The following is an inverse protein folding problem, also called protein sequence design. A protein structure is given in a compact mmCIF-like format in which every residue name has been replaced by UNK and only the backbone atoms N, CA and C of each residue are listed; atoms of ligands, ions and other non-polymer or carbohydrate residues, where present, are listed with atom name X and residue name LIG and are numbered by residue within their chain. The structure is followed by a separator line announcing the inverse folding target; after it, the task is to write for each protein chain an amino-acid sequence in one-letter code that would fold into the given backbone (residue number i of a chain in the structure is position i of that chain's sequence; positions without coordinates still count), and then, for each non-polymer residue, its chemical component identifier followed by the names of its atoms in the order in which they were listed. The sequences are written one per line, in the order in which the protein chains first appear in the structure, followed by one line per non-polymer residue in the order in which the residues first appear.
data_IF_349614519103
#
_entry.id   IF_349614519103
#
_cell.length_a   1.000
_cell.length_b   1.000
_cell.length_c   1.000
_cell.angle_alpha   90.00
_cell.angle_beta   90.00
_cell.angle_gamma   90.00
#
_symmetry.space_group_name_H-M   'P 1'
#
loop_
_entity.id
_entity.type
_entity.pdbx_description
1 polymer ?
#
# COMPACT_ATOMS: atom_id res chain seq x y z
N UNK A 1 -10.58 8.27 -8.89
CA UNK A 1 -11.97 7.41 -8.14
C UNK A 1 -12.73 7.92 -6.98
N UNK A 2 -13.43 6.81 -5.90
CA UNK A 2 -14.54 7.93 -4.97
C UNK A 2 -14.56 6.23 -3.71
N UNK A 3 -14.08 6.76 -2.92
CA UNK A 3 -14.43 5.73 -1.54
C UNK A 3 -15.16 6.60 -0.60
N UNK A 4 -16.69 6.08 -0.46
CA UNK A 4 -17.30 6.21 0.09
C UNK A 4 -17.22 5.67 2.01
N UNK A 5 -18.24 6.22 2.97
CA UNK A 5 -17.88 6.01 4.46
C UNK A 5 -17.28 5.68 5.05
N UNK A 6 -15.84 6.50 4.61
CA UNK A 6 -14.44 6.04 5.32
C UNK A 6 -14.40 6.98 6.40
N UNK A 7 -13.54 5.97 7.18
CA UNK A 7 -13.41 6.52 8.61
C UNK A 7 -12.18 6.94 8.85
N UNK A 8 -11.11 6.33 8.12
CA UNK A 8 -10.02 7.11 8.22
C UNK A 8 -9.57 7.63 6.18
N UNK A 9 -9.11 8.23 5.76
CA UNK A 9 -8.46 8.56 4.91
C UNK A 9 -7.08 7.46 4.29
N UNK A 10 -6.46 7.88 5.09
CA UNK A 10 -4.98 6.71 5.02
C UNK A 10 -4.36 6.37 6.49
N UNK A 11 -3.19 5.16 6.62
CA UNK A 11 -2.13 5.63 7.77
C UNK A 11 -1.12 4.74 6.97
N UNK A 12 -0.59 5.66 7.04
CA UNK A 12 0.89 5.32 5.93
C UNK A 12 2.04 5.61 7.23
N UNK A 13 2.45 4.23 7.46
CA UNK A 13 3.90 4.18 8.70
C UNK A 13 5.20 4.02 7.83
N UNK A 14 6.17 4.05 7.84
CA UNK A 14 7.10 3.68 7.46
C UNK A 14 7.99 3.18 8.43
N UNK A 15 9.42 2.81 7.89
CA UNK A 15 10.10 2.38 9.20
C UNK A 15 11.07 3.84 9.43
N UNK A 16 11.34 4.15 11.04
CA UNK A 16 12.02 5.27 11.31
C UNK A 16 13.61 5.04 10.74
N UNK A 17 14.11 6.04 9.81
CA UNK A 17 15.36 5.56 9.20
C UNK A 17 15.42 5.04 8.14
N UNK A 18 14.08 4.86 7.46
CA UNK A 18 14.32 3.99 6.33
C UNK A 18 12.57 4.41 5.29
N UNK A 19 12.67 5.41 5.48
CA UNK A 19 11.18 5.71 5.13
C UNK A 19 10.52 5.20 3.63
N UNK A 20 9.37 4.86 3.78
CA UNK A 20 8.97 4.70 2.79
C UNK A 20 8.79 5.66 1.49
N UNK A 21 9.27 5.15 0.66
CA UNK A 21 9.44 6.71 -0.67
C UNK A 21 8.67 5.89 -1.73
N UNK A 22 8.08 6.98 -2.67
CA UNK A 22 8.20 6.43 -4.23
C UNK A 22 6.28 6.71 -4.32
N UNK A 23 5.37 6.87 -3.15
CA UNK A 23 4.30 6.97 -2.75
C UNK A 23 3.29 8.01 -4.02
N UNK A 24 2.41 7.73 -4.80
CA UNK A 24 1.85 8.39 -5.31
C UNK A 24 0.14 7.98 -5.33
N UNK A 25 -0.28 9.55 -5.07
CA UNK A 25 -1.87 9.14 -4.86
C UNK A 25 -2.26 10.11 -6.22
N UNK A 26 -3.16 9.60 -7.10
CA UNK A 26 -3.74 10.60 -7.93
C UNK A 26 -4.94 10.40 -8.06
N UNK A 27 -6.26 11.51 -8.25
CA UNK A 27 -7.57 11.68 -8.46
C UNK A 27 -8.40 10.55 -7.71
N UNK A 28 -8.43 10.68 -6.50
CA UNK A 28 -8.88 10.19 -5.39
C UNK A 28 -9.90 10.75 -4.55
N UNK A 29 -10.93 10.74 -4.55
CA UNK A 29 -11.92 11.21 -3.26
C UNK A 29 -12.40 10.50 -2.39
N UNK A 30 -12.36 10.56 -1.12
CA UNK A 30 -12.53 10.01 0.19
C UNK A 30 -13.59 10.71 0.63
N UNK A 31 -14.54 10.13 0.56
CA UNK A 31 -15.75 10.86 1.80
C UNK A 31 -15.79 10.14 2.92
N UNK A 32 -15.27 11.31 3.36
CA UNK A 32 -15.24 10.29 5.51
C UNK A 32 -16.73 10.00 6.03
N UNK A 33 -16.86 9.21 6.41
CA UNK A 33 -18.00 8.76 7.55
C UNK A 33 -18.61 10.17 8.29
N UNK A 34 -19.75 9.92 8.65
CA UNK A 34 -19.92 11.15 9.95
C UNK A 34 -19.64 10.86 11.42
N UNK A 35 -18.86 9.81 11.83
CA UNK A 35 -18.44 9.44 12.70
C UNK A 35 -16.24 8.94 12.79
N UNK A 36 -15.80 9.58 11.30
CA UNK A 36 -14.62 9.29 11.30
C UNK A 36 -13.63 10.30 12.02
N UNK A 37 -12.52 8.99 11.98
CA UNK A 37 -11.08 9.72 13.08
C UNK A 37 -11.27 11.54 12.82
N UNK A 38 -10.44 12.46 14.21
CA UNK A 38 -10.03 13.57 13.88
C UNK A 38 -9.12 14.10 12.84
N UNK A 39 -8.00 12.99 12.91
CA UNK A 39 -6.94 12.87 11.98
C UNK A 39 -7.46 11.42 10.69
N UNK A 40 -7.10 12.50 9.38
CA UNK A 40 -7.97 11.40 8.57
C UNK A 40 -6.58 10.92 7.58
N UNK A 41 -5.54 11.03 7.60
CA UNK A 41 -4.50 11.29 7.58
C UNK A 41 -3.47 10.87 8.26
N UNK A 42 -2.74 10.09 8.66
CA UNK A 42 -1.59 9.76 9.63
C UNK A 42 -0.75 9.43 8.55
N UNK A 43 0.58 10.08 8.76
CA UNK A 43 2.02 9.96 7.75
C UNK A 43 2.97 10.30 8.83
N UNK A 44 3.94 9.15 8.88
CA UNK A 44 5.24 8.67 9.41
C UNK A 44 6.10 8.24 9.32
N UNK A 45 7.11 8.91 8.61
CA UNK A 45 8.48 8.09 7.90
C UNK A 45 8.12 7.75 6.31
N UNK A 46 7.37 8.53 5.81
CA UNK A 46 6.76 8.49 4.61
C UNK A 46 7.30 9.81 3.15
N UNK A 47 7.32 9.48 2.05
CA UNK A 47 7.56 10.75 0.96
C UNK A 47 6.82 10.54 -0.61
N UNK A 48 6.47 11.15 -1.18
CA UNK A 48 6.02 10.30 -2.50
C UNK A 48 4.93 11.88 -2.89
N UNK A 49 3.99 12.00 -3.46
CA UNK A 49 3.34 12.88 -4.33
C UNK A 49 1.93 12.72 -4.34
N UNK A 50 1.18 13.66 -4.57
CA UNK A 50 -0.29 13.45 -4.76
C UNK A 50 -0.56 14.34 -5.73
N UNK A 51 -1.84 13.93 -6.56
CA UNK A 51 -2.56 15.69 -7.28
C UNK A 51 -3.88 15.12 -7.54
N UNK A 52 -4.53 15.86 -6.98
CA UNK A 52 -6.35 16.09 -7.25
C UNK A 52 -6.94 15.11 -6.10
N UNK A 53 -6.30 14.83 -5.12
CA UNK A 53 -6.39 14.12 -4.08
C UNK A 53 -7.75 14.86 -2.76
N UNK A 54 -8.12 14.16 -2.66
CA UNK A 54 -9.62 15.02 -1.46
C UNK A 54 -9.93 13.60 -0.33
N UNK A 55 -9.79 13.94 0.61
CA UNK A 55 -9.69 15.52 1.48
C UNK A 55 -7.93 15.23 1.08
N UNK A 56 -7.62 16.88 1.58
CA UNK A 56 -5.68 17.07 1.31
C UNK A 56 -5.20 16.06 2.20
N UNK A 57 -4.12 15.06 1.53
CA UNK A 57 -2.58 14.83 2.33
C UNK A 57 -1.89 15.22 3.17
N UNK A 58 -1.32 15.12 3.95
CA UNK A 58 -0.51 15.66 4.66
C UNK A 58 1.02 16.33 3.98
N UNK A 59 1.74 16.43 4.54
CA UNK A 59 2.89 17.09 3.79
C UNK A 59 3.89 16.93 3.29
N UNK A 60 3.94 15.49 3.34
CA UNK A 60 4.75 13.79 2.75
C UNK A 60 4.36 14.03 1.65
N UNK A 61 2.78 14.05 1.41
CA UNK A 61 2.53 13.80 0.10
C UNK A 61 2.03 15.15 -0.84
N UNK A 62 2.84 15.79 -0.96
CA UNK A 62 2.40 17.35 -1.51
C UNK A 62 1.70 17.26 -3.04
N UNK A 63 0.65 18.20 -3.00
CA UNK A 63 -0.50 18.51 -3.95
C UNK A 63 0.43 18.96 -5.43
N UNK A 64 0.49 18.07 -6.20
CA UNK A 64 1.84 18.39 -7.45
C UNK A 64 0.82 20.06 -8.41
N UNK A 65 -0.32 19.58 -8.17
CA UNK A 65 -1.49 20.41 -8.70
C UNK A 65 -1.82 19.74 -9.89
N UNK A 66 -3.31 20.31 -10.76
CA UNK A 66 -4.17 19.41 -11.67
C UNK A 66 -3.20 19.51 -13.02
N UNK A 67 -2.26 20.28 -12.93
CA UNK A 67 -1.03 20.17 -14.27
C UNK A 67 -0.26 19.26 -14.64
N UNK A 68 0.05 18.77 -13.08
CA UNK A 68 0.90 17.37 -13.08
C UNK A 68 0.17 16.67 -12.34
N UNK A 69 -1.40 16.35 -13.46
CA UNK A 69 -1.35 14.76 -13.28
C UNK A 69 -0.44 13.62 -14.43
N UNK A 70 0.50 13.76 -13.68
CA UNK A 70 1.24 12.39 -13.40
C UNK A 70 0.26 11.15 -13.23
N UNK A 71 -0.03 10.60 -14.39
CA UNK A 71 -0.31 8.93 -13.77
C UNK A 71 0.73 8.70 -13.16
N UNK A 72 0.12 8.01 -11.57
CA UNK A 72 0.46 6.93 -11.32
C UNK A 72 1.26 5.92 -11.93
N UNK A 73 2.36 6.16 -12.78
CA UNK A 73 2.14 4.88 -13.75
C UNK A 73 3.15 4.33 -13.58
N UNK A 74 2.92 2.75 -13.64
CA UNK A 74 3.78 1.50 -12.81
C UNK A 74 5.11 2.08 -13.50
N UNK A 75 5.95 1.64 -12.96
CA UNK A 75 7.47 1.45 -13.47
C UNK A 75 7.57 0.70 -14.61
N UNK A 76 8.22 0.88 -15.79
CA UNK A 76 7.78 -0.21 -17.11
C UNK A 76 9.17 -1.35 -17.23
N UNK A 77 10.23 -0.54 -16.12
CA UNK A 77 11.40 -1.38 -15.83
C UNK A 77 10.98 -2.79 -14.95
N UNK A 78 11.35 -3.99 -15.76
CA UNK A 78 11.69 -5.19 -14.96
C UNK A 78 12.59 -5.46 -14.39
N UNK A 79 12.78 -5.89 -12.91
CA UNK A 79 13.89 -6.16 -12.23
C UNK A 79 13.79 -7.75 -12.52
N UNK A 80 15.34 -8.29 -12.28
CA UNK A 80 15.62 -9.84 -12.37
C UNK A 80 14.47 -10.89 -11.62
N UNK A 81 14.52 -10.25 -11.07
CA UNK A 81 12.96 -11.01 -9.80
C UNK A 81 11.75 -11.14 -10.05
N UNK A 82 11.36 -10.12 -11.00
CA UNK A 82 9.86 -10.16 -11.53
C UNK A 82 10.00 -11.59 -12.71
N UNK A 83 10.73 -12.05 -13.00
CA UNK A 83 11.09 -12.80 -14.32
C UNK A 83 11.56 -13.84 -13.79
N UNK A 84 11.43 -14.49 -12.10
CA UNK A 84 11.80 -15.36 -11.78
C UNK A 84 10.98 -16.35 -11.70
N UNK A 85 11.39 -17.90 -12.36
CA UNK A 85 10.93 -19.55 -12.38
C UNK A 85 10.77 -19.73 -10.81
N UNK A 86 9.64 -19.59 -10.07
CA UNK A 86 9.58 -20.16 -8.97
C UNK A 86 9.20 -21.73 -9.35
N UNK A 87 10.14 -22.42 -7.98
CA UNK A 87 9.85 -23.68 -8.02
C UNK A 87 9.03 -24.34 -6.87
N UNK A 88 8.08 -24.74 -7.45
CA UNK A 88 7.45 -25.17 -5.99
C UNK A 88 7.57 -26.35 -5.85
N UNK A 89 8.03 -26.29 -4.42
CA UNK A 89 8.19 -28.05 -3.62
C UNK A 89 7.08 -28.51 -3.39
N UNK A 90 6.76 -29.79 -3.36
CA UNK A 90 5.31 -30.63 -2.44
C UNK A 90 5.85 -31.67 -1.94
N UNK A 91 5.09 -31.86 -0.60
CA UNK A 91 5.46 -32.69 -0.28
C UNK A 91 4.31 -33.54 0.32
N UNK A 92 4.13 -34.79 0.10
CA UNK A 92 3.49 -35.81 0.62
C UNK A 92 3.56 -36.21 2.17
N UNK A 93 2.76 -36.37 3.12
CA UNK A 93 2.97 -36.63 4.20
C UNK A 93 2.25 -38.28 4.09
N UNK A 94 3.55 -39.17 4.22
CA UNK A 94 2.55 -40.99 4.18
C UNK A 94 2.21 -40.52 5.87
N UNK A 95 0.77 -40.72 5.78
CA UNK A 95 0.07 -41.13 7.36
C UNK A 95 0.68 -42.89 7.63
N UNK A 96 1.73 -42.82 8.11
CA UNK A 96 1.44 -44.45 9.12
C UNK A 96 0.77 -43.87 10.30
N UNK A 97 -0.15 -44.93 10.17
CA UNK A 97 -1.22 -45.35 11.49
C UNK A 97 -0.38 -44.84 12.23
N UNK A 98 0.46 -44.26 13.05
CA UNK A 98 0.92 -44.12 14.61
C UNK A 98 1.22 -42.44 14.59
N UNK A 99 0.66 -42.34 16.21
CA UNK A 99 0.37 -40.67 16.49
C UNK A 99 1.73 -40.12 16.56
N UNK A 100 1.98 -39.32 15.25
CA UNK A 100 2.29 -37.65 15.75
C UNK A 100 1.93 -36.97 14.65
N UNK A 101 1.50 -35.76 14.93
CA UNK A 101 1.38 -34.52 14.40
C UNK A 101 2.23 -33.95 13.96
N UNK A 102 3.14 -33.75 13.32
CA UNK A 102 4.37 -32.74 12.46
C UNK A 102 4.30 -32.16 11.58
N UNK A 103 3.11 -31.07 11.59
CA UNK A 103 3.39 -29.77 10.80
C UNK A 103 4.67 -29.04 10.72
N UNK A 104 4.65 -28.38 9.38
CA UNK A 104 5.38 -27.20 8.69
C UNK A 104 6.33 -27.62 7.93
N UNK A 105 6.72 -27.09 6.82
CA UNK A 105 6.39 -26.02 5.98
C UNK A 105 5.91 -26.06 4.16
#
# INVERSE_FOLDING_TARGET
MVAENVTMAARLEGIPGDPFTGICISNVTIELAKKAKKVPWNCTDIEGISSGVVPQPCDALPDQGSGYISECNFPTESLPIDNLEIQTCSYTRKYSLDNHVTGHL
#
